data_IF_404585699264
#
_entry.id   IF_404585699264
#
_cell.length_a   1.000
_cell.length_b   1.000
_cell.length_c   1.000
_cell.angle_alpha   90.00
_cell.angle_beta   90.00
_cell.angle_gamma   90.00
#
_symmetry.space_group_name_H-M   'P 1'
#
loop_
_entity.id
_entity.type
_entity.pdbx_description
1 polymer ?
#
# COMPACT_ATOMS: atom_id res chain seq x y z
N UNK A 1 35.45 17.59 47.20
CA UNK A 1 34.17 17.95 47.13
C UNK A 1 33.36 18.38 46.67
N UNK A 2 34.26 19.26 45.84
CA UNK A 2 33.20 20.26 44.45
C UNK A 2 33.04 19.40 43.24
N UNK A 3 34.18 18.25 42.73
CA UNK A 3 34.01 17.22 41.72
C UNK A 3 32.73 16.55 41.74
N UNK A 4 32.24 15.70 42.96
CA UNK A 4 31.43 14.91 43.23
C UNK A 4 29.93 15.64 42.91
N UNK A 5 29.80 17.12 43.11
CA UNK A 5 28.61 17.94 42.76
C UNK A 5 28.22 18.27 41.92
N UNK A 6 28.95 18.42 41.04
CA UNK A 6 29.64 18.38 39.43
C UNK A 6 29.13 17.01 38.86
N UNK A 7 28.78 16.35 39.31
CA UNK A 7 28.74 14.68 38.51
C UNK A 7 27.44 14.47 39.01
N UNK A 8 27.09 14.72 39.89
CA UNK A 8 25.66 14.25 40.51
C UNK A 8 24.82 15.50 39.44
N UNK A 9 25.09 16.88 39.36
CA UNK A 9 24.24 17.47 38.35
C UNK A 9 24.17 17.48 37.00
N UNK A 10 25.17 16.53 36.52
CA UNK A 10 24.99 15.97 35.34
C UNK A 10 24.45 14.69 35.27
N UNK A 11 24.34 14.21 35.83
CA UNK A 11 23.79 12.45 36.15
C UNK A 11 21.89 13.07 36.09
N UNK A 12 21.49 14.32 36.82
CA UNK A 12 20.30 15.12 36.83
C UNK A 12 19.60 15.35 35.32
N UNK A 13 20.11 15.86 34.51
CA UNK A 13 20.18 16.53 33.63
C UNK A 13 20.26 15.20 32.51
N UNK A 14 20.23 13.94 32.54
CA UNK A 14 20.40 12.73 31.97
C UNK A 14 18.78 12.01 31.96
N UNK A 15 17.80 12.38 33.07
CA UNK A 15 17.35 11.56 33.39
C UNK A 15 16.02 12.77 33.08
N UNK A 16 16.30 13.64 32.72
CA UNK A 16 14.94 14.94 31.81
C UNK A 16 15.08 13.95 30.85
N UNK A 17 15.68 13.83 30.00
CA UNK A 17 15.43 14.37 28.50
C UNK A 17 14.50 12.31 27.96
N UNK A 18 14.75 11.39 29.03
CA UNK A 18 14.00 9.91 28.66
C UNK A 18 12.49 9.98 28.96
N UNK A 19 12.19 11.25 29.98
CA UNK A 19 11.17 11.21 30.36
C UNK A 19 10.03 12.24 29.43
N UNK A 20 10.67 12.93 28.66
CA UNK A 20 9.79 14.18 27.71
C UNK A 20 9.28 13.72 26.54
N UNK A 21 9.39 12.46 26.65
CA UNK A 21 8.51 11.72 24.97
C UNK A 21 6.67 12.18 25.13
N UNK A 22 6.58 13.77 24.84
CA UNK A 22 4.86 14.01 24.86
C UNK A 22 4.65 13.53 23.90
N UNK A 23 5.40 12.53 22.94
CA UNK A 23 4.63 11.74 21.99
C UNK A 23 4.47 10.09 22.28
N UNK A 24 3.36 9.80 23.77
CA UNK A 24 3.07 8.68 23.53
C UNK A 24 2.21 8.52 22.70
N UNK A 25 2.48 7.80 21.48
CA UNK A 25 0.86 7.04 20.38
C UNK A 25 0.51 6.00 21.57
N UNK A 26 -0.54 6.62 21.62
CA UNK A 26 -1.63 5.88 22.44
C UNK A 26 -1.92 4.98 21.08
N UNK A 27 -2.03 3.50 21.46
CA UNK A 27 -2.18 2.65 20.43
C UNK A 27 -4.24 2.92 20.73
N UNK A 28 -4.80 2.60 19.29
CA UNK A 28 -5.76 2.89 18.96
C UNK A 28 -6.90 1.34 18.99
N UNK A 29 -7.66 1.12 20.31
CA UNK A 29 -8.04 -0.31 20.28
C UNK A 29 -9.24 -0.07 19.74
N UNK A 30 -9.62 -1.31 19.11
CA UNK A 30 -10.89 -1.23 18.44
C UNK A 30 -11.87 -2.44 18.82
N UNK A 31 -12.79 -2.07 19.49
CA UNK A 31 -13.43 -2.90 20.06
C UNK A 31 -14.68 -3.90 18.85
N UNK A 32 -15.08 -3.69 17.91
CA UNK A 32 -15.60 -4.59 17.03
C UNK A 32 -15.13 -5.02 15.53
N UNK A 33 -13.99 -4.41 15.66
CA UNK A 33 -12.74 -4.40 14.19
C UNK A 33 -11.84 -3.31 14.05
N UNK A 34 -11.13 -3.78 13.40
CA UNK A 34 -10.01 -2.40 13.10
C UNK A 34 -9.73 -3.36 11.92
N UNK A 35 -9.42 -1.75 11.04
CA UNK A 35 -8.83 -1.42 9.69
C UNK A 35 -8.16 -0.57 9.71
N UNK A 36 -6.75 -1.31 9.37
CA UNK A 36 -5.38 -0.38 9.08
C UNK A 36 -4.28 -0.52 8.14
N UNK A 37 -4.67 0.35 7.55
CA UNK A 37 -3.92 0.44 6.15
C UNK A 37 -2.84 1.75 6.05
N UNK A 38 -2.05 1.55 5.13
CA UNK A 38 -0.79 2.74 4.24
C UNK A 38 -1.57 4.16 3.86
N UNK A 39 -2.64 4.33 3.96
CA UNK A 39 -3.61 5.48 3.48
C UNK A 39 -5.05 5.67 3.95
N UNK A 40 -5.19 6.66 4.79
CA UNK A 40 -6.65 7.00 5.83
C UNK A 40 -7.87 6.88 5.04
N UNK A 41 -7.82 6.93 3.37
CA UNK A 41 -8.73 6.93 2.86
C UNK A 41 -9.24 5.51 2.61
N UNK A 42 -8.20 4.92 2.26
CA UNK A 42 -8.25 3.51 2.74
C UNK A 42 -9.13 2.48 3.70
N UNK A 43 -8.53 3.27 4.88
CA UNK A 43 -8.89 2.45 6.21
C UNK A 43 -10.07 3.19 6.49
N UNK A 44 -10.62 4.14 5.78
CA UNK A 44 -12.04 4.55 6.24
C UNK A 44 -13.16 3.90 5.24
N UNK A 45 -12.93 3.43 4.02
CA UNK A 45 -13.25 2.74 3.15
C UNK A 45 -13.60 1.15 3.49
N UNK A 46 -12.70 0.59 4.28
CA UNK A 46 -12.50 -0.59 5.01
C UNK A 46 -13.67 -0.45 6.08
N UNK A 47 -13.27 0.19 7.07
CA UNK A 47 -14.10 0.59 8.54
C UNK A 47 -15.64 0.99 7.75
N UNK A 48 -16.15 1.81 7.07
CA UNK A 48 -17.37 1.74 6.39
C UNK A 48 -18.22 0.60 6.00
N UNK A 49 -17.23 -0.35 5.30
CA UNK A 49 -17.68 -1.74 5.03
C UNK A 49 -18.15 -2.28 6.01
N UNK A 50 -17.30 -2.73 6.80
CA UNK A 50 -17.44 -3.15 8.68
C UNK A 50 -18.94 -2.59 8.79
N UNK A 51 -18.97 -1.21 9.13
CA UNK A 51 -20.00 -0.91 9.53
C UNK A 51 -21.65 -0.91 8.97
N UNK A 52 -21.53 -1.23 7.52
CA UNK A 52 -22.54 -1.50 6.89
C UNK A 52 -22.63 -2.78 6.93
N UNK A 53 -22.18 -4.11 8.04
CA UNK A 53 -22.55 -5.18 7.80
C UNK A 53 -21.41 -6.62 6.78
N UNK A 54 -20.61 -5.55 6.63
CA UNK A 54 -19.69 -6.64 5.43
C UNK A 54 -18.61 -7.27 6.53
N UNK A 55 -18.10 -8.26 6.29
CA UNK A 55 -16.75 -8.76 6.91
C UNK A 55 -15.37 -8.64 6.49
N UNK A 56 -14.64 -8.91 7.18
CA UNK A 56 -13.03 -8.71 7.04
C UNK A 56 -12.50 -9.08 5.56
N UNK A 57 -13.36 -9.90 4.99
CA UNK A 57 -12.54 -9.98 3.78
C UNK A 57 -13.24 -8.96 2.75
N UNK A 58 -14.58 -8.70 3.26
CA UNK A 58 -14.98 -7.78 2.20
C UNK A 58 -14.44 -6.30 2.41
N UNK A 59 -13.99 -5.89 3.86
CA UNK A 59 -13.30 -4.72 4.03
C UNK A 59 -11.92 -5.30 3.23
N UNK A 60 -11.52 -6.32 3.08
CA UNK A 60 -10.15 -6.57 2.69
C UNK A 60 -10.04 -6.42 0.60
N UNK A 61 -11.38 -6.59 0.48
CA UNK A 61 -11.72 -6.30 -1.07
C UNK A 61 -11.54 -4.81 -1.40
N UNK A 62 -12.56 -4.46 -0.91
CA UNK A 62 -12.64 -2.78 -0.92
C UNK A 62 -11.20 -2.09 -0.56
N UNK A 63 -10.74 -2.48 0.53
CA UNK A 63 -8.94 -1.91 0.90
C UNK A 63 -8.10 -1.66 -0.12
N UNK A 64 -8.07 -3.21 -0.69
CA UNK A 64 -7.14 -3.23 -1.93
C UNK A 64 -7.86 -2.43 -3.27
N UNK A 65 -8.83 -2.11 -3.12
CA UNK A 65 -9.06 -1.54 -4.73
C UNK A 65 -9.01 -0.34 -4.44
N UNK A 66 -9.22 0.52 -3.15
CA UNK A 66 -9.28 2.04 -2.83
C UNK A 66 -7.49 1.79 -2.82
N UNK A 67 -6.51 1.09 -2.06
CA UNK A 67 -5.04 1.57 -2.30
C UNK A 67 -4.58 1.74 -3.23
N UNK A 68 -5.02 0.97 -4.57
CA UNK A 68 -5.02 1.17 -5.87
C UNK A 68 -4.81 2.18 -6.55
N UNK A 69 -6.01 3.25 -6.03
CA UNK A 69 -6.20 4.32 -6.61
C UNK A 69 -5.91 5.48 -5.93
N UNK A 70 -5.81 5.20 -4.61
CA UNK A 70 -4.99 6.54 -3.89
C UNK A 70 -3.64 6.62 -3.07
N UNK A 71 -3.05 5.35 -3.49
CA UNK A 71 -1.11 4.94 -3.49
C UNK A 71 -1.40 3.80 -4.16
N UNK A 72 -1.12 4.80 -5.57
CA UNK A 72 -0.86 3.71 -6.87
C UNK A 72 1.11 3.27 -6.88
N UNK A 73 2.03 3.34 -5.62
CA UNK A 73 3.27 3.44 -5.29
C UNK A 73 3.45 1.65 -5.20
N UNK A 74 2.31 1.59 -4.53
CA UNK A 74 2.56 0.10 -3.52
C UNK A 74 0.71 -0.24 -3.98
N UNK A 75 -0.08 0.40 -3.83
CA UNK A 75 -1.82 -0.83 -4.25
C UNK A 75 -1.43 -0.45 -5.76
N UNK A 76 -1.95 -1.27 -6.48
CA UNK A 76 -2.53 -1.70 -7.45
C UNK A 76 -3.65 -2.80 -8.40
N UNK A 77 -3.62 -2.71 -9.14
CA UNK A 77 -4.15 -3.92 -10.15
C UNK A 77 -3.46 -4.57 -10.80
N UNK A 78 -2.36 -4.41 -10.85
CA UNK A 78 -1.31 -5.25 -11.80
C UNK A 78 -0.19 -5.75 -11.53
N UNK A 79 -0.43 -5.92 -10.08
CA UNK A 79 0.55 -6.87 -9.48
C UNK A 79 -0.41 -7.49 -8.88
N UNK A 80 0.52 -8.42 -7.52
CA UNK A 80 -0.36 -9.41 -6.84
C UNK A 80 0.10 -9.28 -5.33
N UNK A 81 0.07 -10.21 -4.44
CA UNK A 81 -0.20 -10.62 -2.72
C UNK A 81 0.20 -11.55 -2.78
N UNK A 82 0.04 -11.80 -0.74
CA UNK A 82 -0.41 -12.58 -0.37
C UNK A 82 -1.23 -12.37 0.67
N UNK A 83 -2.42 -13.37 1.26
CA UNK A 83 -3.09 -13.23 2.12
C UNK A 83 -2.79 -14.02 3.48
N UNK A 84 -2.85 -13.72 4.93
CA UNK A 84 -2.75 -15.10 5.45
C UNK A 84 -4.33 -14.42 6.57
N UNK A 85 -4.79 -15.49 6.85
CA UNK A 85 -6.23 -15.26 7.08
C UNK A 85 -6.19 -16.17 8.76
N UNK A 86 -7.05 -15.71 9.54
CA UNK A 86 -6.99 -16.07 10.68
C UNK A 86 -8.77 -16.48 10.95
N UNK A 87 -8.71 -17.75 10.98
CA UNK A 87 -10.41 -18.29 11.41
C UNK A 87 -10.50 -18.79 12.94
N UNK A 88 -11.36 -17.42 13.48
CA UNK A 88 -10.89 -17.40 15.09
C UNK A 88 -11.52 -19.05 15.74
N UNK A 89 -12.95 -19.41 15.05
CA UNK A 89 -14.06 -20.84 15.54
C UNK A 89 -13.63 -21.90 15.24
N UNK A 90 -12.72 -22.19 14.22
CA UNK A 90 -11.75 -23.17 13.99
C UNK A 90 -10.35 -23.54 14.21
N UNK A 91 -9.95 -21.90 14.80
CA UNK A 91 -8.16 -21.89 15.47
C UNK A 91 -7.79 -22.09 14.14
N UNK A 92 -7.77 -22.28 12.77
CA UNK A 92 -6.93 -22.81 11.93
C UNK A 92 -6.37 -21.20 11.05
N UNK A 93 -4.88 -20.90 10.52
CA UNK A 93 -4.49 -20.16 9.29
C UNK A 93 -4.51 -20.87 8.23
N UNK A 94 -5.38 -19.90 7.29
CA UNK A 94 -5.02 -20.44 5.61
C UNK A 94 -4.44 -19.08 5.21
N UNK A 95 -3.78 -19.19 3.78
CA UNK A 95 -3.12 -18.81 3.03
C UNK A 95 -3.59 -18.14 1.52
N UNK A 96 -3.64 -17.34 1.10
CA UNK A 96 -3.45 -17.26 -0.54
C UNK A 96 -3.05 -16.97 -0.86
N UNK A 97 -1.97 -17.07 -2.23
CA UNK A 97 -1.07 -16.91 -3.08
C UNK A 97 -1.44 -16.33 -4.13
N UNK A 98 -1.81 -14.98 -4.35
CA UNK A 98 -2.08 -14.17 -5.80
C UNK A 98 -0.75 -13.45 -6.32
N UNK A 99 0.50 -13.71 -6.08
CA UNK A 99 1.34 -13.34 -6.55
C UNK A 99 1.42 -13.34 -7.99
N UNK A 100 2.11 -11.56 -8.55
CA UNK A 100 2.17 -12.05 -10.21
C UNK A 100 3.24 -13.34 -10.41
N UNK A 101 2.94 -13.88 -11.67
CA UNK A 101 3.62 -14.86 -12.45
C UNK A 101 4.08 -14.42 -13.37
N UNK A 102 5.50 -14.30 -13.74
CA UNK A 102 6.25 -14.33 -15.21
C UNK A 102 5.25 -15.04 -15.96
N UNK A 103 5.69 -14.13 -17.36
CA UNK A 103 4.94 -14.67 -18.60
C UNK A 103 5.05 -15.79 -19.51
N UNK A 104 4.72 -16.55 -19.89
CA UNK A 104 5.03 -17.71 -20.56
C UNK A 104 5.96 -17.50 -21.30
N UNK A 105 6.21 -16.70 -22.21
CA UNK A 105 7.39 -16.17 -23.03
C UNK A 105 8.70 -15.71 -22.07
N UNK A 106 8.74 -15.68 -21.16
CA UNK A 106 10.16 -15.40 -20.34
C UNK A 106 10.86 -16.56 -20.52
N UNK A 107 12.19 -16.38 -20.24
CA UNK A 107 13.32 -16.99 -20.52
C UNK A 107 14.41 -16.84 -19.70
N UNK A 108 15.33 -17.55 -19.20
CA UNK A 108 16.49 -17.18 -18.01
C UNK A 108 17.32 -15.93 -18.54
N UNK A 109 17.59 -15.47 -19.81
CA UNK A 109 18.20 -14.76 -20.57
C UNK A 109 17.20 -13.63 -20.95
N UNK A 110 16.70 -13.18 -20.72
CA UNK A 110 15.69 -12.39 -21.33
C UNK A 110 16.03 -11.14 -20.83
N UNK A 111 17.02 -10.77 -19.62
CA UNK A 111 17.25 -9.45 -19.44
C UNK A 111 18.73 -9.45 -19.69
N UNK A 112 19.45 -10.06 -20.33
CA UNK A 112 20.24 -9.91 -21.11
C UNK A 112 20.54 -9.07 -22.47
N UNK A 113 21.79 -8.34 -22.37
CA UNK A 113 21.89 -7.58 -23.72
C UNK A 113 23.52 -8.21 -24.10
N UNK A 114 23.71 -8.59 -25.15
CA UNK A 114 25.26 -9.47 -25.34
C UNK A 114 25.89 -10.24 -24.22
N UNK A 115 24.60 -11.04 -23.69
CA UNK A 115 24.74 -11.65 -22.25
C UNK A 115 25.98 -11.06 -21.42
N UNK A 116 25.51 -9.66 -21.31
CA UNK A 116 25.37 -8.88 -19.81
C UNK A 116 23.95 -8.65 -19.42
N UNK A 117 23.89 -8.59 -17.94
CA UNK A 117 22.47 -8.18 -17.03
C UNK A 117 22.26 -6.68 -17.81
N UNK A 118 21.09 -6.30 -18.55
CA UNK A 118 20.86 -4.96 -18.43
C UNK A 118 19.61 -4.70 -17.10
N UNK A 119 19.78 -4.07 -15.87
CA UNK A 119 19.07 -3.83 -15.24
C UNK A 119 17.72 -2.86 -15.58
N UNK A 120 17.93 -2.27 -16.59
CA UNK A 120 16.41 -1.76 -17.00
C UNK A 120 15.34 -2.58 -17.89
N UNK A 121 15.66 -3.60 -18.79
CA UNK A 121 15.32 -4.76 -19.03
C UNK A 121 14.32 -5.13 -17.63
N UNK A 122 14.73 -5.11 -16.71
CA UNK A 122 14.01 -5.92 -15.18
C UNK A 122 12.69 -4.69 -14.51
N UNK A 123 13.33 -3.54 -15.39
CA UNK A 123 12.57 -2.29 -14.47
C UNK A 123 12.22 -1.60 -15.17
N UNK A 124 11.92 -1.91 -16.64
CA UNK A 124 11.31 -0.62 -17.42
C UNK A 124 10.69 -1.18 -18.60
N UNK A 125 9.78 -1.39 -19.02
CA UNK A 125 8.96 -0.99 -20.66
C UNK A 125 8.66 -2.50 -20.44
N UNK A 126 8.12 -3.55 -21.48
CA UNK A 126 7.22 -4.99 -21.47
C UNK A 126 7.92 -5.52 -20.69
N UNK A 127 9.10 -5.88 -20.68
CA UNK A 127 10.11 -7.49 -19.69
C UNK A 127 10.10 -7.09 -18.75
N UNK A 128 9.38 -6.40 -18.03
CA UNK A 128 9.37 -5.87 -16.50
C UNK A 128 7.93 -6.13 -16.17
N UNK A 129 6.97 -6.34 -17.08
CA UNK A 129 5.63 -6.58 -16.60
C UNK A 129 5.54 -8.09 -16.32
N UNK A 130 4.73 -8.59 -14.90
CA UNK A 130 4.21 -9.72 -14.89
C UNK A 130 2.90 -10.14 -15.55
N UNK A 131 2.31 -11.34 -15.19
CA UNK A 131 0.88 -11.57 -15.18
C UNK A 131 0.50 -11.35 -13.82
N UNK A 132 -0.46 -10.48 -13.56
CA UNK A 132 -0.90 -9.63 -12.48
C UNK A 132 -1.97 -10.88 -11.64
N UNK A 133 -1.59 -10.93 -10.23
CA UNK A 133 -2.58 -11.72 -9.53
C UNK A 133 -3.95 -10.72 -8.44
N UNK A 134 -3.94 -9.26 -8.49
CA UNK A 134 -4.51 -9.00 -7.61
C UNK A 134 -6.03 -9.12 -7.32
N UNK A 135 -6.39 -8.74 -8.75
CA UNK A 135 -7.92 -8.85 -9.01
C UNK A 135 -8.39 -10.38 -8.98
N UNK A 136 -7.34 -11.08 -9.43
CA UNK A 136 -7.89 -12.50 -9.07
C UNK A 136 -8.01 -13.28 -8.06
N UNK A 137 -7.13 -12.88 -7.01
CA UNK A 137 -6.89 -12.97 -5.41
C UNK A 137 -8.07 -12.27 -5.06
N UNK A 138 -8.11 -11.11 -5.22
CA UNK A 138 -9.57 -10.76 -4.19
C UNK A 138 -10.70 -11.18 -4.68
N UNK A 139 -10.57 -11.43 -6.09
CA UNK A 139 -11.93 -12.27 -6.51
C UNK A 139 -12.36 -13.31 -5.92
N UNK A 140 -10.91 -14.50 -5.43
CA UNK A 140 -10.92 -15.94 -5.16
C UNK A 140 -11.77 -15.46 -3.44
N UNK A 141 -10.83 -14.54 -3.22
CA UNK A 141 -11.40 -14.42 -1.46
C UNK A 141 -12.55 -13.97 -1.45
N UNK A 142 -13.01 -13.37 -2.13
CA UNK A 142 -14.52 -12.63 -2.28
C UNK A 142 -15.22 -13.93 -2.49
N UNK A 143 -15.33 -14.76 -3.40
CA UNK A 143 -16.02 -16.20 -3.34
C UNK A 143 -16.00 -16.50 -2.15
N UNK A 144 -14.82 -16.98 -2.10
CA UNK A 144 -15.13 -18.08 -0.43
C UNK A 144 -15.46 -17.84 0.35
N UNK A 145 -15.23 -16.24 0.68
CA UNK A 145 -15.83 -15.27 2.51
C UNK A 145 -16.53 -14.15 2.41
N UNK A 146 -16.92 -13.26 0.79
CA UNK A 146 -17.40 -12.53 1.06
C UNK A 146 -18.85 -12.77 1.17
N UNK A 147 -19.26 -11.44 1.72
CA UNK A 147 -20.90 -11.42 2.33
C UNK A 147 -21.89 -10.72 1.63
N UNK A 148 -20.86 -9.29 1.21
CA UNK A 148 -21.63 -7.84 0.47
C UNK A 148 -21.50 -8.41 -0.80
N UNK A 149 -22.09 -7.54 -2.12
CA UNK A 149 -21.93 -7.83 -3.02
C UNK A 149 -20.77 -6.79 -3.75
N UNK A 150 -20.33 -7.51 -4.59
CA UNK A 150 -18.47 -7.60 -5.26
C UNK A 150 -18.98 -5.89 -6.28
N UNK A 151 -19.87 -6.15 -6.77
CA UNK A 151 -20.42 -4.51 -6.93
C UNK A 151 -20.25 -3.21 -5.81
N UNK A 152 -20.46 -3.42 -4.51
CA UNK A 152 -20.67 -2.66 -4.22
C UNK A 152 -19.20 -1.85 -3.19
N UNK A 153 -18.38 -3.45 -3.22
CA UNK A 153 -16.78 -3.16 -2.43
C UNK A 153 -16.04 -2.62 -3.48
N UNK A 154 -16.60 -2.32 -5.18
CA UNK A 154 -15.71 -1.96 -5.76
C UNK A 154 -15.79 -0.60 -6.28
N UNK A 155 -17.50 -0.27 -5.84
CA UNK A 155 -17.67 1.31 -6.06
C UNK A 155 -17.06 2.28 -5.30
N UNK A 156 -16.58 2.08 -4.12
CA UNK A 156 -15.69 3.55 -3.34
C UNK A 156 -13.66 3.69 -4.47
N UNK A 157 -13.49 2.80 -4.89
CA UNK A 157 -12.47 2.54 -5.69
C UNK A 157 -13.07 3.48 -6.96
N UNK A 158 -13.70 2.84 -7.52
CA UNK A 158 -14.09 3.41 -8.79
C UNK A 158 -14.77 5.14 -8.15
N UNK A 159 -15.61 5.92 -7.82
CA UNK A 159 -15.38 6.97 -7.09
C UNK A 159 -14.56 7.98 -7.05
N UNK A 160 -13.29 7.28 -6.27
CA UNK A 160 -12.39 8.03 -5.92
C UNK A 160 -11.65 8.29 -7.50
N UNK A 161 -11.32 7.12 -8.38
CA UNK A 161 -10.61 7.38 -9.79
C UNK A 161 -11.62 8.29 -10.55
N UNK A 162 -12.78 8.31 -10.20
CA UNK A 162 -13.62 9.05 -11.28
C UNK A 162 -13.73 10.56 -10.70
N UNK A 163 -13.72 10.91 -9.71
CA UNK A 163 -14.13 11.95 -9.13
C UNK A 163 -13.05 12.84 -8.67
N UNK A 164 -11.45 11.96 -8.59
CA UNK A 164 -10.64 12.12 -8.18
C UNK A 164 -10.24 12.55 -6.09
N UNK A 165 -9.22 12.72 -5.63
CA UNK A 165 -9.19 12.58 -4.18
C UNK A 165 -7.69 13.46 -3.93
N UNK A 166 -7.44 14.23 -2.86
CA UNK A 166 -6.67 15.18 -2.73
C UNK A 166 -5.26 14.47 -2.11
N UNK A 167 -4.73 14.94 -3.21
CA UNK A 167 -3.42 14.11 -3.29
C UNK A 167 -2.04 14.67 -1.94
N UNK A 168 -1.53 13.39 -1.05
CA UNK A 168 -0.93 13.95 0.10
C UNK A 168 0.83 14.27 -0.04
N UNK A 169 0.85 15.26 0.84
CA UNK A 169 2.27 15.73 0.47
C UNK A 169 3.46 14.62 0.51
N UNK A 170 3.54 13.67 0.91
CA UNK A 170 4.30 12.40 0.92
C UNK A 170 4.22 11.61 -0.60
N UNK A 171 2.97 11.96 -0.88
CA UNK A 171 2.53 11.33 -2.23
C UNK A 171 2.95 12.17 -3.64
N UNK A 172 2.95 13.97 -3.54
CA UNK A 172 3.20 15.02 -3.93
C UNK A 172 4.84 14.39 -4.21
N UNK A 173 5.61 14.35 -3.22
CA UNK A 173 7.31 14.15 -3.16
C UNK A 173 7.83 12.70 -4.00
N UNK A 174 6.59 12.02 -3.84
CA UNK A 174 7.37 10.70 -4.14
C UNK A 174 6.79 10.91 -6.48
N UNK A 175 5.71 11.10 -6.24
CA UNK A 175 5.31 11.47 -7.74
C UNK A 175 6.73 12.31 -8.28
N UNK A 176 7.07 13.40 -7.68
CA UNK A 176 7.97 14.38 -8.18
C UNK A 176 9.48 13.57 -8.28
N UNK A 177 10.03 12.99 -7.39
CA UNK A 177 11.11 12.00 -7.02
C UNK A 177 11.07 10.81 -8.51
N UNK A 178 10.00 10.58 -8.84
CA UNK A 178 9.84 9.51 -10.46
C UNK A 178 9.88 10.22 -11.41
N UNK A 179 9.76 11.68 -11.68
CA UNK A 179 9.28 12.24 -12.73
C UNK A 179 10.54 12.31 -14.02
N UNK A 180 11.14 12.30 -13.87
CA UNK A 180 12.44 11.71 -15.20
C UNK A 180 12.05 10.44 -15.42
N UNK A 181 11.73 9.29 -14.60
CA UNK A 181 11.44 8.24 -15.20
C UNK A 181 10.17 8.16 -15.68
N UNK A 182 9.17 8.78 -15.19
CA UNK A 182 8.02 8.64 -15.66
C UNK A 182 7.56 9.57 -16.88
N UNK A 183 8.00 10.55 -17.20
CA UNK A 183 8.69 11.70 -18.26
C UNK A 183 8.94 10.92 -19.55
N UNK A 184 9.48 9.69 -19.68
CA UNK A 184 10.01 8.70 -21.10
C UNK A 184 9.12 7.81 -21.87
N UNK A 185 8.16 7.98 -20.92
CA UNK A 185 6.78 7.32 -21.12
C UNK A 185 5.20 8.15 -21.17
N UNK A 186 4.88 8.45 -22.69
CA UNK A 186 3.96 9.32 -22.91
C UNK A 186 2.27 9.10 -22.29
N UNK A 187 2.43 7.66 -22.20
CA UNK A 187 1.12 7.74 -21.10
C UNK A 187 1.02 7.64 -20.11
N UNK A 188 2.02 7.24 -19.02
CA UNK A 188 2.26 7.61 -17.60
C UNK A 188 2.31 8.79 -17.41
N UNK A 189 3.63 9.87 -18.19
CA UNK A 189 3.06 11.42 -18.15
C UNK A 189 1.68 12.20 -17.96
N UNK A 190 0.65 11.58 -19.30
CA UNK A 190 -0.54 11.69 -19.26
C UNK A 190 -1.52 11.76 -17.83
N UNK A 191 -0.65 10.46 -17.38
CA UNK A 191 -1.96 10.17 -16.60
C UNK A 191 -1.69 10.05 -15.19
N UNK A 192 -0.31 11.20 -14.65
CA UNK A 192 0.06 10.78 -13.77
C UNK A 192 0.80 12.39 -13.49
N UNK A 193 1.10 13.12 -14.07
CA UNK A 193 1.37 14.48 -14.65
C UNK A 193 0.86 15.34 -15.19
N UNK A 194 0.57 16.66 -14.93
CA UNK A 194 0.14 17.77 -15.39
C UNK A 194 0.94 19.14 -16.16
N UNK A 195 1.34 19.51 -16.83
CA UNK A 195 2.32 20.22 -18.25
C UNK A 195 3.17 20.46 -17.29
N UNK A 196 3.01 21.59 -16.11
CA UNK A 196 3.61 22.02 -15.07
C UNK A 196 4.84 21.07 -13.46
N UNK A 197 4.01 19.96 -13.75
CA UNK A 197 4.67 19.10 -13.17
C UNK A 197 3.93 19.15 -11.19
N UNK A 198 3.90 18.11 -10.74
CA UNK A 198 3.07 18.45 -9.50
C UNK A 198 3.86 19.18 -8.50
N UNK A 199 3.63 20.78 -8.44
CA UNK A 199 4.16 21.59 -7.26
C UNK A 199 2.93 21.72 -6.48
N UNK A 200 3.34 21.13 -5.08
CA UNK A 200 2.76 21.64 -4.04
C UNK A 200 2.69 23.34 -3.95
N UNK A 201 1.97 23.91 -3.77
CA UNK A 201 2.07 25.13 -3.17
C UNK A 201 1.55 25.05 -1.63
#
# INVERSE_FOLDING_TARGET
>A
MKNLLFLCCLALNLESQVLNSRSVVHPVVGQKGMVVTQHFIASKIGREVLQSGGNAFDATVAVSFALAVVLPRAGNIGGGGFAVIYHKDENVFETLDYREKASENSSRDMYLINKEFDPKLSTEGYKAIAVPGTVDGMWELHQKYGSLPWKDLIQPAIKLASQGFRVTPYMADTLNSYQERFYKFKTTRKIFYKKDGFKFN
#
